data_IF_076014474518
#
_entry.id   IF_076014474518
#
_cell.length_a   1.000
_cell.length_b   1.000
_cell.length_c   1.000
_cell.angle_alpha   90.00
_cell.angle_beta   90.00
_cell.angle_gamma   90.00
#
_symmetry.space_group_name_H-M   'P 1'
#
loop_
_entity.id
_entity.type
_entity.pdbx_description
1 polymer ?
#
# COMPACT_ATOMS: atom_id res chain seq x y z
N UNK A 1 14.14 7.66 -4.61
CA UNK A 1 13.34 7.38 -6.26
C UNK A 1 12.05 8.55 -5.40
N UNK A 2 12.12 9.70 -6.57
CA UNK A 2 10.74 10.92 -6.50
C UNK A 2 9.36 10.04 -7.19
N UNK A 3 9.85 9.20 -8.54
CA UNK A 3 8.54 8.93 -9.21
C UNK A 3 8.83 7.77 -9.60
N UNK A 4 7.41 7.12 -9.77
CA UNK A 4 7.08 5.79 -10.50
C UNK A 4 6.78 6.17 -11.96
N UNK A 5 7.43 6.57 -12.94
CA UNK A 5 7.02 6.18 -14.15
C UNK A 5 6.83 5.06 -14.80
N UNK A 6 5.67 4.97 -15.06
CA UNK A 6 4.78 3.49 -15.72
C UNK A 6 4.73 3.80 -17.45
N UNK A 7 4.88 4.88 -17.84
CA UNK A 7 5.03 5.18 -19.43
C UNK A 7 5.27 3.86 -20.14
N UNK A 8 4.33 3.48 -20.71
CA UNK A 8 4.46 2.07 -21.67
C UNK A 8 5.01 0.88 -21.54
N UNK A 9 4.93 0.97 -19.87
CA UNK A 9 5.23 -0.62 -19.31
C UNK A 9 3.95 -1.43 -19.74
N UNK A 10 4.76 -2.63 -20.06
CA UNK A 10 3.08 -3.68 -19.89
C UNK A 10 3.05 -3.61 -18.77
N UNK A 11 1.72 -4.81 -18.05
CA UNK A 11 1.05 -5.14 -17.05
C UNK A 11 2.27 -5.93 -16.11
N UNK A 12 3.07 -6.76 -16.96
CA UNK A 12 3.93 -7.62 -15.60
C UNK A 12 5.00 -6.48 -15.15
N UNK A 13 5.76 -5.79 -16.27
CA UNK A 13 6.62 -4.46 -15.85
C UNK A 13 6.30 -3.36 -14.99
N UNK A 14 4.81 -3.12 -14.88
CA UNK A 14 4.24 -2.30 -14.24
C UNK A 14 3.88 -3.13 -12.77
N UNK A 15 3.49 -4.57 -12.30
CA UNK A 15 3.40 -5.31 -11.54
C UNK A 15 4.74 -5.61 -10.58
N UNK A 16 5.45 -5.65 -11.70
CA UNK A 16 7.59 -5.97 -10.47
C UNK A 16 7.93 -4.81 -10.08
N UNK A 17 7.47 -3.48 -11.11
CA UNK A 17 7.85 -1.88 -10.48
C UNK A 17 6.90 -1.64 -9.73
N UNK A 18 5.97 -1.75 -9.38
CA UNK A 18 5.39 -1.19 -8.30
C UNK A 18 5.51 -1.85 -6.91
N UNK A 19 5.30 -3.39 -7.15
CA UNK A 19 6.06 -4.36 -6.06
C UNK A 19 7.11 -4.30 -5.05
N UNK A 20 8.33 -3.96 -5.84
CA UNK A 20 9.69 -3.94 -5.83
C UNK A 20 9.47 -2.52 -4.84
N UNK A 21 8.65 -1.15 -5.07
CA UNK A 21 9.11 -0.03 -4.60
C UNK A 21 7.91 -0.08 -3.63
N UNK A 22 6.49 -0.65 -3.42
CA UNK A 22 6.08 -0.66 -2.13
C UNK A 22 6.68 -1.90 -1.12
N UNK A 23 7.65 -2.29 -1.27
CA UNK A 23 8.11 -3.33 -0.24
C UNK A 23 9.69 -2.71 0.48
N UNK A 24 10.61 -1.84 -0.62
CA UNK A 24 11.54 -1.48 -0.30
C UNK A 24 11.81 -0.06 -1.06
N UNK A 25 10.51 1.35 -0.77
CA UNK A 25 10.72 2.41 -0.88
C UNK A 25 12.15 3.44 -0.85
N UNK A 26 12.87 2.87 0.18
CA UNK A 26 13.77 3.70 0.29
C UNK A 26 15.39 3.31 0.24
N UNK A 27 15.60 1.54 0.13
CA UNK A 27 15.96 0.85 -0.54
C UNK A 27 16.24 0.18 -2.08
N UNK A 28 16.88 1.09 -2.83
CA UNK A 28 17.49 1.26 -4.27
C UNK A 28 17.81 -0.03 -4.58
N UNK A 29 18.87 -1.07 -3.67
CA UNK A 29 19.82 -1.88 -3.76
C UNK A 29 18.55 -3.02 -3.77
N UNK A 30 17.84 -3.12 -2.79
CA UNK A 30 16.73 -4.46 -1.92
C UNK A 30 15.70 -4.16 -3.08
N UNK A 31 15.11 -3.30 -3.50
CA UNK A 31 13.90 -2.75 -4.65
C UNK A 31 14.72 -3.72 -6.07
N UNK A 32 15.68 -2.87 -6.40
CA UNK A 32 15.64 -4.04 -7.52
C UNK A 32 16.08 -5.11 -8.03
N UNK A 33 17.18 -5.89 -6.99
CA UNK A 33 16.88 -7.27 -6.55
C UNK A 33 15.06 -8.05 -6.42
N UNK A 34 14.29 -7.42 -5.88
CA UNK A 34 12.73 -7.68 -5.52
C UNK A 34 12.63 -8.08 -7.22
N UNK A 35 12.47 -6.59 -7.49
CA UNK A 35 12.05 -6.25 -8.76
C UNK A 35 12.48 -7.31 -9.84
N UNK A 36 13.83 -8.24 -10.20
CA UNK A 36 14.55 -8.83 -11.02
C UNK A 36 14.07 -10.29 -10.79
N UNK A 37 13.44 -10.60 -9.26
CA UNK A 37 13.26 -11.59 -9.22
C UNK A 37 11.72 -11.84 -9.15
N UNK A 38 11.14 -10.87 -9.76
CA UNK A 38 9.43 -10.82 -10.04
C UNK A 38 9.36 -10.88 -11.50
N UNK A 39 10.22 -10.50 -11.91
CA UNK A 39 10.27 -10.23 -13.72
C UNK A 39 11.02 -11.72 -14.07
N UNK A 40 11.85 -11.99 -13.39
CA UNK A 40 12.10 -13.65 -13.53
C UNK A 40 10.90 -14.64 -13.70
N UNK A 41 10.32 -14.54 -12.51
CA UNK A 41 9.04 -15.46 -11.67
C UNK A 41 8.07 -15.07 -12.94
N UNK A 42 7.72 -13.83 -13.30
CA UNK A 42 6.86 -13.77 -14.55
C UNK A 42 7.12 -14.23 -16.08
N UNK A 43 8.81 -13.92 -16.22
CA UNK A 43 8.86 -14.56 -17.34
C UNK A 43 9.23 -16.91 -17.41
N UNK A 44 9.07 -17.19 -16.06
CA UNK A 44 9.14 -18.23 -15.59
C UNK A 44 7.64 -18.44 -16.18
N UNK A 45 6.04 -18.19 -15.48
CA UNK A 45 5.12 -18.89 -16.01
C UNK A 45 5.07 -17.88 -17.35
N UNK A 46 5.42 -17.46 -18.04
CA UNK A 46 5.04 -17.00 -19.34
C UNK A 46 5.88 -18.21 -20.35
N UNK A 47 6.99 -18.71 -20.16
CA UNK A 47 7.55 -19.52 -20.49
C UNK A 47 9.12 -18.93 -21.33
N UNK A 48 8.90 -17.95 -21.14
CA UNK A 48 10.08 -16.12 -22.13
C UNK A 48 11.21 -16.24 -21.33
N UNK A 49 11.73 -17.18 -20.36
CA UNK A 49 12.91 -17.15 -19.62
C UNK A 49 14.28 -16.45 -20.52
N UNK A 50 14.62 -16.84 -21.33
CA UNK A 50 14.98 -16.76 -22.54
C UNK A 50 15.14 -15.33 -22.48
N UNK A 51 14.31 -14.39 -22.80
CA UNK A 51 14.05 -12.69 -22.49
C UNK A 51 14.52 -12.18 -22.06
N UNK A 52 15.53 -12.96 -20.55
CA UNK A 52 15.36 -12.39 -19.29
C UNK A 52 16.79 -11.09 -19.56
N UNK A 53 17.01 -10.13 -19.72
CA UNK A 53 18.01 -9.03 -19.37
C UNK A 53 19.20 -9.47 -18.85
N UNK A 54 20.64 -9.66 -19.15
CA UNK A 54 21.99 -9.91 -18.85
C UNK A 54 21.76 -8.73 -17.76
N UNK A 55 21.34 -7.74 -16.82
CA UNK A 55 20.91 -6.96 -16.27
C UNK A 55 20.35 -7.69 -15.42
N UNK A 56 19.20 -7.89 -15.80
CA UNK A 56 18.18 -8.89 -14.49
C UNK A 56 18.56 -9.92 -14.09
N UNK A 57 19.36 -10.51 -14.62
CA UNK A 57 20.31 -11.99 -14.22
C UNK A 57 20.98 -11.73 -13.27
N UNK A 58 21.95 -10.34 -13.67
CA UNK A 58 22.79 -9.99 -12.07
C UNK A 58 22.61 -9.32 -11.10
N UNK A 59 21.45 -8.67 -11.11
CA UNK A 59 20.50 -8.65 -9.91
C UNK A 59 20.18 -9.70 -9.43
N UNK A 60 19.82 -10.69 -9.96
CA UNK A 60 19.32 -12.08 -9.77
C UNK A 60 19.92 -13.30 -9.13
N UNK A 61 21.05 -13.01 -9.57
CA UNK A 61 22.58 -13.61 -8.44
C UNK A 61 22.39 -13.08 -7.19
N UNK A 62 22.93 -11.48 -7.08
CA UNK A 62 22.97 -10.87 -6.07
C UNK A 62 21.90 -10.77 -5.04
N UNK A 63 21.07 -11.23 -5.58
CA UNK A 63 19.58 -11.02 -4.78
C UNK A 63 19.27 -12.54 -4.50
N UNK A 64 19.95 -13.75 -5.11
CA UNK A 64 19.71 -14.95 -4.58
C UNK A 64 20.42 -14.96 -3.18
N UNK A 65 21.87 -14.55 -3.07
CA UNK A 65 22.69 -14.34 -2.17
C UNK A 65 22.17 -13.46 -0.81
N UNK A 66 20.92 -12.88 -0.93
CA UNK A 66 20.64 -11.80 0.16
C UNK A 66 19.15 -12.01 0.34
N UNK A 67 18.38 -13.40 -0.20
CA UNK A 67 17.07 -13.73 0.38
C UNK A 67 16.63 -12.51 -0.18
N UNK A 68 16.16 -12.17 -1.84
CA UNK A 68 14.91 -11.04 -1.81
C UNK A 68 13.68 -11.42 -1.72
N UNK A 69 13.77 -12.94 -2.93
CA UNK A 69 12.16 -13.68 -2.45
C UNK A 69 11.58 -13.62 -0.78
N UNK A 70 12.64 -13.34 0.07
CA UNK A 70 12.14 -13.73 1.71
C UNK A 70 11.20 -12.70 1.96
N UNK A 71 11.81 -11.40 1.48
CA UNK A 71 11.26 -10.19 1.55
C UNK A 71 9.23 -9.86 1.24
N UNK A 72 9.35 -10.93 0.51
CA UNK A 72 7.76 -11.28 0.36
C UNK A 72 7.08 -12.42 1.46
N UNK A 73 7.51 -13.02 2.27
CA UNK A 73 6.91 -13.72 2.94
C UNK A 73 7.11 -12.97 4.30
N UNK A 74 7.86 -12.04 4.38
CA UNK A 74 7.96 -11.42 5.54
C UNK A 74 7.00 -11.07 6.05
N UNK A 75 6.45 -11.59 7.40
CA UNK A 75 5.12 -10.67 7.98
C UNK A 75 5.56 -9.58 8.49
N UNK A 76 5.67 -8.19 8.09
CA UNK A 76 5.48 -7.28 8.38
C UNK A 76 4.66 -5.99 8.55
N UNK A 77 3.57 -6.28 9.38
CA UNK A 77 2.48 -5.55 9.34
C UNK A 77 2.52 -4.13 9.27
N UNK A 78 3.64 -3.64 9.40
CA UNK A 78 4.12 -2.00 8.78
C UNK A 78 3.77 -1.59 7.62
N UNK A 79 3.85 -2.38 6.50
CA UNK A 79 3.89 -2.30 5.02
C UNK A 79 1.99 -1.89 4.74
N UNK A 80 0.99 -2.84 5.24
CA UNK A 80 -0.64 -2.72 5.39
C UNK A 80 -1.01 -1.72 6.42
N UNK A 81 0.29 -1.26 7.51
CA UNK A 81 -0.69 -0.20 8.50
C UNK A 81 -0.13 0.68 8.24
N UNK A 82 0.39 1.85 6.97
CA UNK A 82 0.71 2.71 6.69
C UNK A 82 -0.44 3.21 5.73
N UNK A 83 -0.80 2.11 4.91
CA UNK A 83 -2.38 2.10 4.05
C UNK A 83 -3.60 2.30 5.15
N UNK A 84 -3.34 1.69 5.71
CA UNK A 84 -5.03 2.09 6.60
C UNK A 84 -4.76 3.46 7.53
N UNK A 85 -3.37 3.67 7.82
CA UNK A 85 -3.38 4.88 8.57
C UNK A 85 -4.26 6.08 7.41
N UNK A 86 -3.61 5.82 5.93
CA UNK A 86 -3.97 6.77 5.30
C UNK A 86 -5.59 6.55 5.04
N UNK A 87 -5.91 5.72 4.71
CA UNK A 87 -7.15 5.14 4.37
C UNK A 87 -8.00 5.86 5.77
N UNK A 88 -7.88 5.73 6.98
CA UNK A 88 -8.50 6.13 8.06
C UNK A 88 -8.46 7.71 8.03
N UNK A 89 -7.61 7.99 7.89
CA UNK A 89 -7.53 9.96 7.56
C UNK A 89 -8.11 10.62 6.87
N UNK A 90 -8.33 9.62 5.39
CA UNK A 90 -9.30 10.51 3.83
C UNK A 90 -10.59 10.03 4.52
N UNK A 91 -11.30 8.82 5.47
CA UNK A 91 -12.51 8.86 5.82
C UNK A 91 -12.90 9.73 7.06
N UNK A 92 -11.99 9.73 7.85
CA UNK A 92 -12.27 10.72 8.62
C UNK A 92 -12.56 12.31 8.02
N UNK A 93 -11.80 12.73 7.41
CA UNK A 93 -12.19 13.88 6.59
C UNK A 93 -13.33 13.75 5.44
N UNK A 94 -13.79 12.96 4.75
CA UNK A 94 -14.65 12.50 4.46
C UNK A 94 -15.82 13.11 5.36
N UNK A 95 -15.59 12.30 6.34
CA UNK A 95 -16.89 12.45 7.74
C UNK A 95 -17.09 14.11 8.36
N UNK A 96 -15.92 14.68 8.03
CA UNK A 96 -15.96 16.18 8.11
C UNK A 96 -15.72 15.96 9.71
N UNK A 97 -15.00 14.87 10.36
CA UNK A 97 -14.88 14.56 12.06
C UNK A 97 -14.04 16.08 12.66
N UNK A 98 -14.19 16.75 13.39
CA UNK A 98 -13.50 17.69 13.71
C UNK A 98 -11.97 17.15 14.36
N UNK A 99 -10.98 17.89 13.66
CA UNK A 99 -9.53 17.79 14.59
C UNK A 99 -8.97 16.39 13.43
N UNK A 100 -9.29 15.82 12.63
CA UNK A 100 -8.87 14.66 11.48
C UNK A 100 -7.56 14.88 11.52
N UNK A 101 -6.99 13.93 11.66
CA UNK A 101 -5.04 14.23 11.40
C UNK A 101 -4.31 12.02 12.11
N UNK A 102 -3.57 12.84 11.84
CA UNK A 102 -2.63 11.04 11.59
C UNK A 102 -2.44 10.73 12.99
N UNK A 103 -2.47 11.37 14.54
CA UNK A 103 -2.20 10.66 15.71
C UNK A 103 -4.05 10.13 15.67
N UNK A 104 -5.15 10.69 14.98
CA UNK A 104 -6.43 9.73 15.93
C UNK A 104 -6.13 9.21 14.18
N UNK A 105 -5.82 8.80 13.45
CA UNK A 105 -5.73 7.42 12.17
C UNK A 105 -4.91 6.57 12.98
N UNK A 106 -3.68 6.87 13.82
CA UNK A 106 -2.94 5.79 14.39
C UNK A 106 -3.47 4.90 15.31
N UNK A 107 -4.45 5.96 15.97
CA UNK A 107 -5.32 5.36 17.52
C UNK A 107 -6.47 4.37 16.79
N UNK A 108 -6.79 4.71 15.56
CA UNK A 108 -8.13 3.86 15.07
C UNK A 108 -7.50 2.69 14.71
N UNK A 109 -6.56 2.89 13.45
CA UNK A 109 -5.94 1.69 12.99
C UNK A 109 -5.18 0.65 14.52
N UNK A 110 -4.60 1.17 15.41
CA UNK A 110 -4.03 0.45 16.70
C UNK A 110 -5.77 -0.47 17.24
N UNK A 111 -6.65 0.21 17.39
CA UNK A 111 -7.81 -0.51 17.83
C UNK A 111 -8.48 -1.66 17.10
N UNK A 112 -8.38 -1.35 15.66
CA UNK A 112 -8.74 -2.20 14.83
C UNK A 112 -7.35 -3.53 14.14
N UNK A 113 -6.52 -3.25 14.77
CA UNK A 113 -5.38 -4.09 14.79
C UNK A 113 -5.45 -5.25 16.49
N UNK A 114 -6.10 -4.44 17.03
CA UNK A 114 -6.13 -5.21 18.60
C UNK A 114 -7.15 -6.12 18.59
N UNK A 115 -7.87 -6.08 17.99
CA UNK A 115 -9.33 -6.85 17.70
C UNK A 115 -8.88 -8.24 16.87
N UNK A 116 -7.98 -8.06 15.81
CA UNK A 116 -7.52 -9.16 15.08
C UNK A 116 -6.32 -9.68 14.88
N UNK A 117 -6.63 -11.46 14.49
CA UNK A 117 -5.26 -12.10 14.49
C UNK A 117 -4.51 -12.08 13.28
N UNK A 118 -3.22 -12.44 13.16
CA UNK A 118 -2.56 -12.96 11.90
C UNK A 118 -3.36 -14.32 11.45
N UNK A 119 -2.92 -14.64 10.30
CA UNK A 119 -3.60 -15.96 9.79
C UNK A 119 -2.60 -16.96 10.64
N UNK A 120 -1.80 -16.55 11.60
CA UNK A 120 -1.12 -17.92 12.82
C UNK A 120 -1.99 -17.83 13.41
N UNK A 121 -3.16 -17.21 13.87
CA UNK A 121 -4.11 -16.67 14.96
C UNK A 121 -3.14 -15.84 16.32
N UNK A 122 -2.62 -15.41 16.15
CA UNK A 122 -1.63 -14.62 17.04
C UNK A 122 -2.42 -13.04 16.92
N UNK A 123 -2.47 -12.60 17.71
CA UNK A 123 -3.07 -11.29 18.03
C UNK A 123 -2.15 -10.00 17.15
N UNK A 124 -2.76 -9.23 16.44
CA UNK A 124 -1.98 -8.04 15.70
C UNK A 124 -1.77 -6.85 16.59
N UNK A 125 -1.13 -7.19 17.64
CA UNK A 125 -1.33 -6.12 18.34
C UNK A 125 0.39 -4.82 18.02
N UNK A 126 -0.59 -3.89 17.19
CA UNK A 126 -0.22 -3.00 16.38
C UNK A 126 -0.47 -1.55 18.00
N UNK A 127 0.79 -1.34 18.66
CA UNK A 127 1.05 0.23 19.03
C UNK A 127 1.16 1.45 18.56
N UNK A 128 0.26 2.25 19.34
CA UNK A 128 0.38 3.76 18.54
C UNK A 128 2.20 3.97 18.61
N UNK A 129 2.95 3.91 19.18
CA UNK A 129 4.35 4.05 18.63
C UNK A 129 4.94 3.39 17.31
N UNK A 130 4.10 2.26 16.99
CA UNK A 130 4.55 1.01 15.91
C UNK A 130 3.90 2.21 15.22
N UNK A 131 3.10 2.25 15.12
CA UNK A 131 1.91 3.36 13.52
C UNK A 131 3.25 4.00 13.21
N UNK A 132 3.28 5.09 14.40
CA UNK A 132 4.27 5.78 13.85
C UNK A 132 5.55 5.58 12.98
N UNK A 133 6.13 4.26 13.65
CA UNK A 133 7.66 4.12 13.13
C UNK A 133 7.21 3.47 11.60
N UNK A 134 6.04 3.07 11.39
CA UNK A 134 5.52 2.24 10.39
C UNK A 134 5.71 3.58 9.17
N UNK A 135 4.83 4.50 9.57
CA UNK A 135 4.44 5.84 9.14
C UNK A 135 5.60 6.26 8.49
N UNK A 136 6.62 6.43 9.00
CA UNK A 136 7.74 7.16 8.56
C UNK A 136 8.47 6.24 7.82
N UNK A 137 8.24 5.01 7.64
CA UNK A 137 9.31 4.24 6.64
C UNK A 137 8.53 3.82 5.58
N UNK A 138 7.01 3.84 5.57
CA UNK A 138 6.28 3.66 4.49
C UNK A 138 5.25 5.06 3.92
N UNK A 139 5.20 5.93 4.37
CA UNK A 139 4.47 7.14 4.18
C UNK A 139 4.92 7.41 2.72
N UNK A 140 5.94 7.27 2.18
CA UNK A 140 6.55 7.54 0.66
C UNK A 140 4.92 6.24 0.08
N UNK A 141 5.07 5.65 0.34
CA UNK A 141 4.20 4.63 -0.67
C UNK A 141 2.60 4.47 0.03
N UNK A 142 2.21 4.73 0.95
CA UNK A 142 1.19 4.53 1.74
C UNK A 142 -0.07 4.76 0.82
N UNK A 143 -0.12 5.59 0.00
CA UNK A 143 -1.46 5.58 -1.41
C UNK A 143 -1.39 4.09 -1.99
N UNK A 144 -0.10 3.75 -2.35
CA UNK A 144 0.30 1.81 -3.30
C UNK A 144 -0.91 1.22 -1.95
N UNK A 145 -0.53 0.97 -0.54
CA UNK A 145 -0.70 0.25 0.38
C UNK A 145 -1.96 0.54 0.41
N UNK A 146 -2.87 1.53 0.45
CA UNK A 146 -4.01 1.96 0.80
C UNK A 146 -4.84 1.26 -0.42
N UNK A 147 -4.69 1.45 -2.14
CA UNK A 147 -5.20 0.98 -2.87
C UNK A 147 -5.21 -0.65 -2.67
N UNK A 148 -3.55 -1.08 -2.80
CA UNK A 148 -3.97 -2.63 -2.36
C UNK A 148 -5.05 -3.24 -1.22
N UNK A 149 -5.09 -2.47 -0.07
CA UNK A 149 -6.25 -2.78 0.84
C UNK A 149 -7.34 -2.58 0.48
N UNK A 150 -7.69 -1.67 -0.72
CA UNK A 150 -9.27 -1.51 -0.88
C UNK A 150 -9.45 -2.59 -2.19
N UNK A 151 -8.74 -2.93 -2.60
CA UNK A 151 -8.54 -3.81 -3.73
C UNK A 151 -8.78 -5.17 -3.10
N UNK A 152 -8.22 -5.32 -2.02
CA UNK A 152 -8.09 -6.53 -1.34
C UNK A 152 -9.85 -7.06 -0.68
N UNK A 153 -10.15 -5.61 -0.19
CA UNK A 153 -11.25 -6.03 0.37
C UNK A 153 -12.34 -6.25 -0.87
N UNK A 154 -12.18 -5.44 -1.81
CA UNK A 154 -13.47 -5.70 -2.89
C UNK A 154 -13.28 -6.95 -3.60
N UNK A 155 -11.80 -7.41 -3.60
CA UNK A 155 -11.70 -8.64 -4.30
C UNK A 155 -12.67 -9.83 -3.27
N UNK A 156 -12.33 -9.37 -1.69
CA UNK A 156 -12.67 -10.33 -0.64
C UNK A 156 -14.37 -10.18 -0.70
N UNK A 157 -15.02 -9.01 -0.71
CA UNK A 157 -16.43 -9.35 -0.76
C UNK A 157 -17.02 -9.69 -1.73
N UNK A 158 -16.56 -9.57 -3.51
CA UNK A 158 -16.71 -10.18 -4.49
C UNK A 158 -16.32 -11.85 -4.12
N UNK A 159 -15.99 -12.56 -3.75
CA UNK A 159 -15.16 -13.98 -3.50
C UNK A 159 -14.17 -13.91 -4.25
N UNK A 160 -13.61 -13.24 -4.70
CA UNK A 160 -12.39 -13.64 -5.96
C UNK A 160 -11.00 -13.89 -4.92
N UNK A 161 -11.30 -14.20 -3.45
CA UNK A 161 -9.82 -13.67 -2.87
C UNK A 161 -8.81 -15.11 -2.90
N UNK A 162 -9.45 -15.93 -3.35
CA UNK A 162 -8.25 -17.32 -3.83
C UNK A 162 -7.50 -17.46 -5.01
N UNK A 163 -8.05 -16.05 -6.10
CA UNK A 163 -7.02 -15.21 -7.37
C UNK A 163 -7.05 -13.98 -7.07
N UNK A 164 -6.95 -13.52 -5.92
CA UNK A 164 -6.75 -12.23 -5.82
C UNK A 164 -4.93 -11.83 -6.80
N UNK A 165 -4.27 -12.83 -6.97
CA UNK A 165 -3.18 -12.36 -7.71
C UNK A 165 -3.40 -12.01 -9.36
N UNK A 166 -4.62 -12.60 -9.65
CA UNK A 166 -4.94 -12.91 -11.49
C UNK A 166 -5.71 -11.62 -11.42
N UNK A 167 -6.63 -11.34 -10.33
CA UNK A 167 -7.63 -10.45 -9.68
C UNK A 167 -7.10 -8.75 -9.91
N UNK A 168 -5.79 -8.57 -8.77
CA UNK A 168 -5.78 -7.63 -8.55
C UNK A 168 -5.11 -7.07 -9.94
N UNK A 169 -5.11 -6.58 -10.96
CA UNK A 169 -4.52 -5.85 -12.23
C UNK A 169 -3.95 -4.35 -11.70
N UNK A 170 -2.41 -4.56 -11.70
CA UNK A 170 -1.47 -3.73 -11.65
C UNK A 170 -1.97 -2.12 -11.82
N UNK A 171 -2.43 -2.07 -13.27
CA UNK A 171 -2.99 -1.16 -13.89
C UNK A 171 -4.01 -0.29 -12.87
N UNK A 172 -4.90 -0.93 -12.17
CA UNK A 172 -6.27 -0.89 -11.65
C UNK A 172 -5.73 -0.21 -10.71
N UNK A 173 -4.48 -0.92 -9.32
CA UNK A 173 -4.12 -0.41 -8.50
C UNK A 173 -3.19 0.98 -8.26
N UNK A 174 -2.62 1.05 -9.28
CA UNK A 174 -2.08 2.53 -9.46
C UNK A 174 -3.09 3.40 -10.19
N UNK A 175 -3.93 3.17 -10.62
CA UNK A 175 -4.88 4.04 -10.78
C UNK A 175 -6.11 4.51 -9.52
N UNK A 176 -6.13 3.73 -8.95
CA UNK A 176 -6.71 3.86 -7.25
C UNK A 176 -5.64 4.78 -6.65
N UNK A 177 -4.22 4.05 -6.89
CA UNK A 177 -3.61 4.88 -5.60
C UNK A 177 -3.00 6.13 -5.87
N UNK A 178 -3.17 6.70 -7.18
CA UNK A 178 -3.08 8.04 -7.91
C UNK A 178 -4.02 8.57 -7.56
N UNK A 179 -5.22 7.53 -7.62
CA UNK A 179 -6.40 9.08 -7.10
C UNK A 179 -6.41 9.16 -5.39
N UNK A 180 -6.22 8.00 -4.68
CA UNK A 180 -5.88 8.39 -3.41
C UNK A 180 -4.87 9.35 -2.98
N UNK A 181 -3.28 9.27 -4.00
CA UNK A 181 -2.22 10.44 -3.69
C UNK A 181 -3.08 11.87 -4.29
N UNK A 182 -4.02 11.94 -5.54
CA UNK A 182 -4.34 12.94 -5.15
C UNK A 182 -5.63 13.68 -4.32
N UNK A 183 -6.40 13.16 -3.85
CA UNK A 183 -7.16 13.33 -2.64
C UNK A 183 -6.42 13.76 -1.13
N UNK A 184 -5.06 12.88 -1.02
CA UNK A 184 -4.39 13.36 0.21
C UNK A 184 -3.33 14.27 -0.13
N UNK A 185 -3.21 14.76 -1.25
CA UNK A 185 -2.45 15.88 -1.47
C UNK A 185 -3.51 17.30 -1.57
N UNK A 186 -4.77 16.89 -1.53
CA UNK A 186 -5.80 18.23 -1.14
C UNK A 186 -6.04 18.32 -0.30
N UNK A 187 -5.89 17.22 0.82
CA UNK A 187 -6.19 17.27 2.54
C UNK A 187 -5.11 18.17 3.19
N UNK A 188 -5.73 19.84 3.81
CA UNK A 188 -5.26 20.10 4.56
C UNK A 188 -5.28 19.56 5.90
N UNK A 189 -3.82 19.14 6.30
CA UNK A 189 -3.95 19.11 8.25
C UNK A 189 -3.77 20.29 8.83
N UNK A 190 -4.38 20.89 10.09
CA UNK A 190 -3.88 21.37 10.78
C UNK A 190 -2.32 22.14 11.35
N UNK A 191 -1.74 21.51 10.84
CA UNK A 191 -0.46 22.09 10.77
C UNK A 191 0.32 21.77 9.56
N UNK A 192 0.21 22.64 8.76
CA UNK A 192 0.86 22.81 7.33
C UNK A 192 1.75 21.19 7.05
N UNK A 193 1.17 19.97 7.42
CA UNK A 193 1.64 18.59 6.97
C UNK A 193 0.55 18.16 6.11
N UNK A 194 0.25 18.89 4.92
CA UNK A 194 -0.78 17.48 4.17
C UNK A 194 -0.49 16.04 4.95
N UNK A 195 -1.33 14.66 4.58
CA UNK A 195 -0.85 13.57 4.94
C UNK A 195 0.09 12.96 4.04
N UNK A 196 0.12 13.09 3.11
CA UNK A 196 1.36 13.04 1.76
C UNK A 196 1.16 14.18 1.45
N UNK A 197 2.71 14.42 1.83
CA UNK A 197 3.33 15.81 1.67
C UNK A 197 4.13 15.54 0.11
N UNK A 198 4.16 16.21 -1.05
CA UNK A 198 4.17 16.39 -2.35
C UNK A 198 6.06 16.05 -2.50
N UNK A 199 6.64 16.34 -1.75
CA UNK A 199 8.07 15.99 -1.92
C UNK A 199 8.52 14.88 -1.30
N UNK A 200 7.63 13.94 -0.48
CA UNK A 200 7.71 12.70 0.56
C UNK A 200 7.38 11.56 -0.20
N UNK A 201 6.13 12.00 -0.92
CA UNK A 201 5.76 10.53 -1.55
C UNK A 201 5.93 10.11 -3.11
N UNK A 202 6.04 9.00 -3.50
CA UNK A 202 6.41 8.67 -4.87
C UNK A 202 5.08 9.02 -5.72
N UNK A 203 5.60 9.54 -6.61
CA UNK A 203 4.47 10.11 -7.53
C UNK A 203 4.45 9.05 -8.56
N UNK A 204 3.01 8.63 -8.64
CA UNK A 204 2.70 7.95 -10.23
C UNK A 204 2.60 8.86 -11.42
N UNK A 205 2.91 8.54 -12.57
CA UNK A 205 3.30 8.74 -13.47
C UNK A 205 2.76 7.94 -14.73
N UNK A 206 1.95 8.05 -15.84
CA UNK A 206 2.25 7.41 -16.96
C UNK A 206 0.45 6.63 -16.84
N UNK A 207 -0.14 6.35 -15.74
CA UNK A 207 -1.54 6.10 -15.34
C UNK A 207 -2.62 7.14 -15.04
N UNK A 208 -3.73 7.01 -16.14
CA UNK A 208 -4.65 7.90 -15.25
C UNK A 208 -5.29 7.49 -14.06
N UNK A 209 -5.82 8.49 -13.55
CA UNK A 209 -6.41 7.83 -12.17
C UNK A 209 -7.92 7.31 -12.30
N UNK A 210 -8.36 6.31 -11.69
CA UNK A 210 -9.93 5.91 -11.19
C UNK A 210 -10.32 6.40 -10.04
N UNK A 211 -11.47 6.75 -10.29
CA UNK A 211 -12.57 7.13 -9.14
C UNK A 211 -12.40 6.23 -8.04
N UNK A 212 -11.98 6.94 -7.19
CA UNK A 212 -12.21 6.30 -5.61
C UNK A 212 -12.63 7.01 -4.52
N UNK A 213 -14.16 6.82 -3.71
CA UNK A 213 -14.49 7.03 -2.67
C UNK A 213 -14.24 6.67 -1.53
N UNK A 214 -13.27 7.55 -0.61
CA UNK A 214 -13.15 7.26 0.50
C UNK A 214 -14.78 6.74 1.44
N UNK A 215 -15.83 7.42 1.08
CA UNK A 215 -17.01 7.05 1.66
C UNK A 215 -17.56 5.63 1.47
N UNK A 216 -17.30 4.72 0.51
CA UNK A 216 -17.26 3.41 0.12
C UNK A 216 -16.40 2.34 0.92
N UNK A 217 -15.85 2.26 1.62
CA UNK A 217 -14.96 1.50 2.59
C UNK A 217 -15.56 0.43 2.98
N UNK A 218 -15.04 -0.77 3.29
CA UNK A 218 -15.45 -1.64 4.19
C UNK A 218 -16.28 -1.60 5.11
N UNK A 219 -17.76 -2.18 5.54
CA UNK A 219 -18.48 -2.55 6.58
C UNK A 219 -17.25 -2.27 7.78
N UNK A 220 -17.07 -2.74 8.38
CA UNK A 220 -15.70 -2.94 9.55
C UNK A 220 -14.70 -1.15 10.04
N UNK A 221 -14.29 -0.74 8.60
CA UNK A 221 -14.22 0.20 9.18
C UNK A 221 -15.38 1.98 9.27
N UNK A 222 -16.46 1.42 9.03
CA UNK A 222 -17.66 2.10 9.16
C UNK A 222 -18.14 2.05 10.34
N UNK A 223 -18.26 0.81 10.96
CA UNK A 223 -18.27 0.59 12.38
C UNK A 223 -17.46 1.32 13.57
N UNK A 224 -15.79 1.32 12.70
CA UNK A 224 -15.46 1.45 13.65
C UNK A 224 -15.64 2.66 14.00
N UNK A 225 -15.38 3.79 13.07
CA UNK A 225 -15.67 5.26 12.83
C UNK A 225 -17.04 5.49 13.41
N UNK A 226 -17.83 4.57 13.51
CA UNK A 226 -19.25 4.87 13.92
C UNK A 226 -19.11 4.80 15.59
N UNK A 227 -18.62 4.27 15.66
CA UNK A 227 -17.98 3.99 17.72
C UNK A 227 -17.18 4.94 17.90
N UNK A 228 -16.47 5.33 17.18
CA UNK A 228 -15.50 6.72 17.95
C UNK A 228 -16.14 7.94 17.56
N UNK A 229 -16.53 8.44 16.75
CA UNK A 229 -17.68 9.29 16.70
C UNK A 229 -18.80 9.76 17.64
N UNK A 230 -19.32 8.40 17.60
CA UNK A 230 -20.50 8.34 18.98
C UNK A 230 -19.94 8.61 20.84
N UNK A 231 -18.68 8.44 20.94
CA UNK A 231 -17.75 8.90 21.71
C UNK A 231 -17.10 9.89 22.07
N UNK A 232 -17.32 10.61 21.13
CA UNK A 232 -16.45 11.92 21.08
C UNK A 232 -17.70 13.12 21.40
N UNK A 233 -18.85 12.73 20.92
CA UNK A 233 -20.12 13.82 21.14
C UNK A 233 -20.68 13.58 22.79
N UNK A 234 -19.74 12.54 23.28
CA UNK A 234 -19.85 12.73 25.25
C UNK A 234 -19.37 13.13 25.82
#
# INVERSE_FOLDING_TARGET
MRYLDLTGLDRCAVFASVFSVMFHPEDPYRRNALKAWLEVNVNFCQGTLEEISPETLRFLIEAGDRGAGSDLRKKDPGRPAAGHALIALLTMKAAHIKDAGLDKAFYLVSEIYRGEKDYDGKPLRVRRESMRKHWRSYSSVAHLWAAYLVLLAEAKEGGYLKDVWRWLDCERLVAVAKTIQDQAEQCSLPRRQGPLRRDSAIRIVGIAGEPWRPDELSLNQRQLLSEFTSRSNQ
#
